data_IF_354708399691
#
_entry.id   IF_354708399691
#
_cell.length_a   1.000
_cell.length_b   1.000
_cell.length_c   1.000
_cell.angle_alpha   90.00
_cell.angle_beta   90.00
_cell.angle_gamma   90.00
#
_symmetry.space_group_name_H-M   'P 1'
#
loop_
_entity.id
_entity.type
_entity.pdbx_description
1 polymer ?
#
# COMPACT_ATOMS: atom_id res chain seq x y z
N UNK A 1 -22.11 19.60 44.31
CA UNK A 1 -20.55 20.27 44.82
C UNK A 1 -19.65 19.56 43.84
N UNK A 2 -18.83 19.96 42.41
CA UNK A 2 -18.38 19.74 42.03
C UNK A 2 -16.64 20.08 42.79
N UNK A 3 -16.21 19.19 43.24
CA UNK A 3 -14.61 19.74 43.16
C UNK A 3 -13.53 19.65 42.21
N UNK A 4 -13.38 21.27 42.22
CA UNK A 4 -12.89 21.89 41.19
C UNK A 4 -11.51 21.89 41.24
N UNK A 5 -10.36 20.47 41.15
CA UNK A 5 -9.29 19.81 41.44
C UNK A 5 -8.96 21.03 40.54
N UNK A 6 -7.86 22.21 41.07
CA UNK A 6 -6.96 23.23 40.30
C UNK A 6 -5.39 22.10 40.61
N UNK A 7 -4.94 22.03 39.05
CA UNK A 7 -3.51 21.97 38.71
C UNK A 7 -2.73 23.25 38.30
N UNK A 8 -1.84 23.44 39.58
CA UNK A 8 -0.53 24.22 39.82
C UNK A 8 0.58 23.84 38.69
N UNK A 9 0.42 24.68 37.73
CA UNK A 9 1.50 24.01 36.85
C UNK A 9 2.86 24.72 37.34
N UNK A 10 3.84 24.11 37.86
CA UNK A 10 5.52 23.92 38.52
C UNK A 10 5.92 24.93 37.37
N UNK A 11 6.31 26.54 37.02
CA UNK A 11 7.05 26.68 36.83
C UNK A 11 8.65 26.64 36.89
N UNK A 12 9.81 26.22 36.07
CA UNK A 12 10.83 25.27 36.10
C UNK A 12 11.52 26.68 36.59
N UNK A 13 12.53 26.72 37.69
CA UNK A 13 13.69 28.01 38.16
C UNK A 13 14.74 28.35 37.10
N UNK A 14 15.28 29.33 36.81
CA UNK A 14 16.04 29.71 35.91
C UNK A 14 17.22 29.16 36.37
N UNK A 15 18.51 28.15 36.12
CA UNK A 15 19.12 28.07 36.67
C UNK A 15 19.74 26.11 36.28
N UNK A 16 19.63 25.62 34.76
CA UNK A 16 20.15 24.54 34.38
C UNK A 16 20.68 24.64 32.94
N UNK A 17 21.99 24.13 32.84
CA UNK A 17 22.09 24.20 31.08
C UNK A 17 21.18 23.39 30.32
N UNK A 18 20.67 23.71 29.07
CA UNK A 18 20.94 22.92 27.93
C UNK A 18 19.25 22.76 27.78
N UNK A 19 18.56 23.01 27.40
CA UNK A 19 17.41 22.71 26.39
C UNK A 19 18.10 20.84 25.90
N UNK A 20 17.29 19.90 26.64
CA UNK A 20 17.01 18.41 26.22
C UNK A 20 16.12 18.99 24.79
N UNK A 21 16.90 18.80 23.84
CA UNK A 21 16.52 18.71 22.43
C UNK A 21 15.07 17.32 22.73
N UNK A 22 13.63 17.67 22.11
CA UNK A 22 13.28 16.57 21.91
C UNK A 22 13.63 15.65 21.50
N UNK A 23 14.53 14.72 21.95
CA UNK A 23 15.03 13.33 20.88
C UNK A 23 14.22 13.23 20.33
N UNK A 24 14.66 13.10 18.98
CA UNK A 24 13.68 12.37 17.77
C UNK A 24 12.88 11.29 18.50
N UNK A 25 11.65 11.86 18.40
CA UNK A 25 10.62 10.42 18.45
C UNK A 25 11.11 9.19 17.71
N UNK A 26 11.68 8.15 18.93
CA UNK A 26 12.24 6.95 17.65
C UNK A 26 10.45 5.94 17.03
N UNK A 27 10.77 5.82 16.11
CA UNK A 27 9.51 5.56 15.27
C UNK A 27 9.12 4.14 15.64
N UNK A 28 10.45 3.70 16.18
CA UNK A 28 10.17 2.07 17.01
C UNK A 28 9.63 2.26 18.34
N UNK A 29 9.43 3.47 19.40
CA UNK A 29 8.83 3.52 20.18
C UNK A 29 7.61 3.45 20.36
N UNK A 30 6.70 3.16 19.34
CA UNK A 30 5.25 3.50 19.63
C UNK A 30 4.41 2.06 19.99
N UNK A 31 3.97 1.49 21.06
CA UNK A 31 3.43 0.95 22.14
C UNK A 31 2.62 -0.07 20.68
N UNK A 32 2.52 0.11 19.37
CA UNK A 32 1.16 -0.31 18.60
C UNK A 32 2.36 -0.60 18.08
N UNK A 33 2.93 -1.21 17.54
CA UNK A 33 4.09 -1.95 16.24
C UNK A 33 2.97 -2.23 15.02
N UNK A 34 2.35 -0.92 14.60
CA UNK A 34 1.36 -0.85 13.29
C UNK A 34 2.83 -0.80 12.25
N UNK A 35 3.27 -1.95 11.38
CA UNK A 35 4.58 -1.85 10.71
C UNK A 35 3.92 -1.48 9.35
N UNK A 36 3.23 -1.22 9.29
CA UNK A 36 2.35 -0.64 7.75
C UNK A 36 0.99 0.39 7.87
N UNK A 37 1.59 1.57 7.30
CA UNK A 37 0.81 2.77 7.96
C UNK A 37 -1.01 2.10 7.74
N UNK A 38 -1.92 2.41 8.16
CA UNK A 38 -3.28 2.34 7.26
C UNK A 38 -3.63 2.89 6.38
N UNK A 39 -3.32 4.04 6.27
CA UNK A 39 -3.78 5.22 5.73
C UNK A 39 -3.29 4.21 4.15
N UNK A 40 -1.83 4.36 4.25
CA UNK A 40 -0.87 3.68 2.72
C UNK A 40 -1.53 2.24 2.83
N UNK A 41 -2.11 1.37 3.57
CA UNK A 41 -2.89 0.35 3.25
C UNK A 41 -4.19 0.24 2.74
N UNK A 42 -4.90 1.87 2.73
CA UNK A 42 -6.13 1.92 2.57
C UNK A 42 -5.97 2.87 0.86
N UNK A 43 -5.14 3.42 0.40
CA UNK A 43 -5.21 3.85 -0.30
C UNK A 43 -4.45 2.72 -1.33
N UNK A 44 -3.58 2.11 -1.27
CA UNK A 44 -2.99 0.84 -2.06
C UNK A 44 -4.36 0.17 -2.01
N UNK A 45 -5.43 -0.63 -1.47
CA UNK A 45 -6.39 -0.81 -1.36
C UNK A 45 -7.47 -0.20 -2.86
N UNK A 46 -7.40 0.80 -2.85
CA UNK A 46 -8.07 1.90 -3.99
C UNK A 46 -7.50 1.86 -4.97
N UNK A 47 -6.43 2.36 -5.21
CA UNK A 47 -5.39 2.26 -6.34
C UNK A 47 -5.42 0.67 -6.92
N UNK A 48 -5.36 -0.11 -5.90
CA UNK A 48 -6.12 -1.81 -7.01
C UNK A 48 -7.24 -1.88 -7.41
N UNK A 49 -8.31 -1.23 -6.79
CA UNK A 49 -9.51 -1.59 -7.47
C UNK A 49 -9.85 -0.60 -8.51
N UNK A 50 -8.95 0.52 -8.57
CA UNK A 50 -9.18 1.27 -9.75
C UNK A 50 -8.46 0.64 -10.74
N UNK A 51 -7.26 0.24 -10.58
CA UNK A 51 -6.69 -0.54 -11.64
C UNK A 51 -7.25 -1.42 -12.33
N UNK A 52 -8.38 -2.57 -11.44
CA UNK A 52 -9.49 -3.45 -11.54
C UNK A 52 -10.41 -3.29 -12.77
N UNK A 53 -11.11 -2.09 -12.48
CA UNK A 53 -11.85 -1.20 -12.77
C UNK A 53 -11.42 -0.48 -14.18
N UNK A 54 -10.39 -0.58 -14.31
CA UNK A 54 -9.94 0.21 -15.90
C UNK A 54 -9.50 -0.84 -16.74
N UNK A 55 -9.00 -1.57 -16.39
CA UNK A 55 -8.74 -2.62 -16.91
C UNK A 55 -10.50 -3.40 -17.71
N UNK A 56 -11.03 -3.50 -16.97
CA UNK A 56 -12.35 -4.26 -16.86
C UNK A 56 -13.03 -3.32 -18.16
N UNK A 57 -12.97 -1.79 -17.76
CA UNK A 57 -13.88 -0.91 -18.68
C UNK A 57 -13.26 -0.83 -19.72
N UNK A 58 -11.62 -1.24 -20.16
CA UNK A 58 -10.53 -0.87 -21.37
C UNK A 58 -11.50 -2.47 -21.81
N UNK A 59 -11.17 -3.45 -21.59
CA UNK A 59 -11.61 -4.61 -21.98
C UNK A 59 -13.52 -4.31 -23.06
N UNK A 60 -14.25 -4.16 -21.98
CA UNK A 60 -15.59 -3.70 -22.43
C UNK A 60 -15.41 -2.47 -23.75
N UNK A 61 -14.80 -1.82 -23.73
CA UNK A 61 -14.50 -0.86 -24.79
C UNK A 61 -13.87 -1.30 -26.17
N UNK A 62 -12.98 -2.25 -26.19
CA UNK A 62 -12.12 -2.88 -27.38
C UNK A 62 -13.17 -4.05 -27.37
N UNK A 63 -13.71 -4.90 -26.74
CA UNK A 63 -15.37 -5.58 -27.20
C UNK A 63 -16.33 -4.72 -28.62
N UNK A 64 -16.67 -3.64 -27.72
CA UNK A 64 -17.94 -2.70 -28.29
C UNK A 64 -17.12 -2.31 -29.48
N UNK A 65 -16.18 -1.87 -29.51
CA UNK A 65 -15.89 -1.71 -30.73
C UNK A 65 -15.07 -2.52 -31.98
N UNK A 66 -15.98 -4.29 -31.73
CA UNK A 66 -15.39 -5.02 -32.54
C UNK A 66 -13.96 -4.98 -32.55
N UNK A 67 -12.73 -4.58 -31.77
CA UNK A 67 -11.54 -4.53 -31.77
C UNK A 67 -10.97 -5.91 -31.41
N UNK A 68 -12.05 -6.34 -30.20
CA UNK A 68 -11.48 -7.57 -29.41
C UNK A 68 -12.85 -8.40 -29.68
N UNK A 69 -12.78 -9.82 -30.65
CA UNK A 69 -13.58 -10.75 -30.30
C UNK A 69 -13.46 -11.70 -29.24
N UNK A 70 -14.68 -12.17 -28.51
CA UNK A 70 -14.97 -13.17 -27.93
C UNK A 70 -16.05 -14.53 -27.95
N UNK A 71 -15.33 -15.24 -28.20
CA UNK A 71 -16.58 -16.52 -27.89
C UNK A 71 -17.03 -17.37 -26.46
N UNK A 72 -16.55 -16.72 -25.31
CA UNK A 72 -17.15 -17.17 -24.10
C UNK A 72 -16.77 -15.89 -22.72
N UNK A 73 -17.72 -15.50 -22.23
CA UNK A 73 -17.54 -15.09 -20.71
C UNK A 73 -15.95 -15.71 -20.28
N UNK A 74 -15.46 -16.84 -20.20
CA UNK A 74 -14.65 -17.53 -19.65
C UNK A 74 -13.40 -16.76 -20.59
N UNK A 75 -13.44 -16.59 -21.63
CA UNK A 75 -12.11 -15.86 -22.37
C UNK A 75 -11.86 -14.34 -21.97
N UNK A 76 -13.23 -13.88 -21.79
CA UNK A 76 -12.77 -12.39 -21.03
C UNK A 76 -12.07 -12.71 -19.82
N UNK A 77 -12.64 -13.32 -18.83
CA UNK A 77 -11.86 -13.41 -17.75
C UNK A 77 -10.46 -13.64 -17.62
N UNK A 78 -10.16 -15.00 -18.83
CA UNK A 78 -9.15 -15.29 -18.37
C UNK A 78 -7.89 -14.12 -19.56
N UNK A 79 -8.19 -13.41 -20.75
CA UNK A 79 -7.58 -12.10 -21.19
C UNK A 79 -7.64 -10.70 -20.06
N UNK A 80 -8.07 -10.97 -19.35
CA UNK A 80 -8.91 -9.76 -17.94
C UNK A 80 -7.45 -10.06 -16.75
N UNK A 81 -7.87 -11.60 -16.59
CA UNK A 81 -6.38 -11.90 -15.40
C UNK A 81 -4.80 -11.95 -15.80
N UNK A 82 -4.90 -11.80 -17.05
CA UNK A 82 -3.69 -12.16 -18.46
C UNK A 82 -2.92 -10.86 -18.44
N UNK A 83 -3.99 -9.93 -18.69
CA UNK A 83 -3.60 -8.07 -18.89
C UNK A 83 -3.17 -7.50 -17.24
N UNK A 84 -4.07 -7.73 -16.32
CA UNK A 84 -3.91 -7.57 -14.79
C UNK A 84 -2.58 -8.54 -14.84
N UNK A 85 -2.41 -8.97 -14.65
CA UNK A 85 -0.78 -9.80 -14.75
C UNK A 85 0.43 -9.12 -15.59
N UNK A 86 0.52 -9.16 -16.58
CA UNK A 86 1.05 -8.20 -17.58
C UNK A 86 1.78 -6.90 -17.11
N UNK A 87 0.61 -6.36 -16.61
CA UNK A 87 0.74 -4.90 -15.84
C UNK A 87 1.60 -4.83 -14.38
N UNK A 88 1.06 -6.03 -13.68
CA UNK A 88 1.86 -6.11 -12.54
C UNK A 88 3.20 -6.75 -12.30
N UNK A 89 3.96 -7.39 -14.00
CA UNK A 89 4.70 -7.59 -13.76
C UNK A 89 5.86 -6.64 -14.57
N UNK A 90 5.21 -5.35 -14.74
CA UNK A 90 6.06 -4.67 -15.05
C UNK A 90 6.78 -3.34 -13.88
N UNK A 91 7.75 -2.54 -14.97
CA UNK A 91 7.82 -1.36 -13.81
C UNK A 91 7.17 -0.25 -13.34
N UNK A 92 6.33 0.26 -14.44
CA UNK A 92 5.40 1.14 -15.09
C UNK A 92 4.23 0.47 -14.07
N UNK A 93 3.58 -0.40 -14.16
CA UNK A 93 2.68 -1.06 -13.33
C UNK A 93 2.66 -0.86 -11.95
N UNK A 94 4.01 -1.16 -10.92
CA UNK A 94 4.72 -1.17 -9.73
C UNK A 94 4.44 0.87 -9.60
N UNK A 95 5.13 1.06 -10.70
CA UNK A 95 4.90 2.50 -10.46
C UNK A 95 3.88 3.28 -10.25
N UNK A 96 2.94 3.25 -11.42
CA UNK A 96 1.47 3.59 -10.61
C UNK A 96 0.90 3.24 -9.20
N UNK A 97 1.22 2.69 -8.66
CA UNK A 97 1.03 1.97 -7.65
C UNK A 97 1.93 2.54 -6.45
N UNK A 98 2.99 2.48 -6.55
CA UNK A 98 3.82 3.36 -5.80
C UNK A 98 3.62 5.15 -5.53
N UNK A 99 2.98 5.63 -6.62
CA UNK A 99 3.16 6.79 -6.77
C UNK A 99 1.81 6.83 -6.03
N UNK A 100 0.84 6.34 -6.43
CA UNK A 100 -0.85 6.12 -5.79
C UNK A 100 -1.05 6.60 -4.34
N UNK A 101 0.01 5.80 -3.75
CA UNK A 101 0.73 6.03 -2.29
C UNK A 101 1.48 6.93 -1.78
N UNK A 102 2.10 7.56 -2.68
CA UNK A 102 2.99 8.76 -2.58
C UNK A 102 4.33 8.39 -2.56
N UNK A 103 4.71 7.83 -2.87
CA UNK A 103 6.13 7.19 -3.53
C UNK A 103 6.26 7.44 -4.67
N UNK A 104 7.45 8.64 -5.08
CA UNK A 104 7.81 9.28 -6.50
C UNK A 104 9.48 8.36 -6.55
N UNK A 105 9.91 7.38 -7.00
CA UNK A 105 10.96 6.70 -6.97
C UNK A 105 10.91 6.61 -8.89
N UNK A 106 11.72 7.17 -9.44
CA UNK A 106 11.94 6.18 -10.65
C UNK A 106 11.93 5.16 -11.85
N UNK A 107 11.09 4.85 -12.24
CA UNK A 107 10.75 3.40 -13.02
C UNK A 107 11.94 2.79 -13.03
N UNK A 108 12.92 2.80 -13.47
CA UNK A 108 14.34 2.11 -13.46
C UNK A 108 15.02 1.67 -12.35
N UNK A 109 14.39 2.54 -10.99
CA UNK A 109 15.30 1.83 -9.50
C UNK A 109 14.43 0.97 -9.31
N UNK A 110 13.26 0.07 -9.83
CA UNK A 110 12.26 -0.21 -9.50
C UNK A 110 12.34 -2.07 -9.26
N UNK A 111 12.57 -2.40 -8.39
CA UNK A 111 12.81 -4.31 -8.11
C UNK A 111 11.75 -4.79 -8.78
N UNK A 112 11.74 -5.44 -9.38
CA UNK A 112 10.57 -6.32 -9.78
C UNK A 112 10.72 -7.66 -9.19
N UNK A 113 11.86 -7.67 -8.60
CA UNK A 113 12.62 -9.56 -7.88
C UNK A 113 12.79 -9.39 -6.40
N UNK A 114 12.12 -8.58 -5.48
CA UNK A 114 12.20 -8.73 -4.29
C UNK A 114 12.32 -9.79 -3.93
N UNK A 115 12.98 -9.76 -2.78
CA UNK A 115 13.03 -11.00 -1.67
C UNK A 115 12.12 -11.36 -1.27
N UNK A 116 11.47 -12.16 -1.14
CA UNK A 116 10.21 -12.82 -0.16
C UNK A 116 10.36 -12.71 1.00
N UNK A 117 10.91 -11.96 2.10
CA UNK A 117 11.35 -11.90 3.60
C UNK A 117 10.76 -12.88 4.40
N UNK A 118 9.23 -13.90 3.75
CA UNK A 118 8.47 -14.75 4.87
C UNK A 118 9.10 -15.59 5.73
N UNK A 119 8.47 -15.07 7.15
CA UNK A 119 9.03 -15.79 8.21
C UNK A 119 8.50 -17.55 7.62
N UNK A 120 9.28 -18.20 8.14
CA UNK A 120 9.12 -19.57 8.76
C UNK A 120 7.97 -19.82 9.67
N UNK A 121 7.01 -20.57 9.01
CA UNK A 121 4.70 -20.23 9.34
C UNK A 121 4.64 -21.64 9.03
N UNK A 122 3.23 -22.20 9.19
CA UNK A 122 2.61 -22.63 8.15
C UNK A 122 2.20 -21.85 6.96
N UNK A 123 2.67 -22.50 5.95
CA UNK A 123 2.64 -22.23 4.16
C UNK A 123 1.68 -20.59 3.90
N UNK A 124 1.96 -19.85 3.59
CA UNK A 124 1.04 -18.80 3.05
C UNK A 124 0.37 -19.50 1.49
N UNK A 125 -0.55 -19.28 1.90
CA UNK A 125 -1.69 -19.73 0.63
C UNK A 125 -0.91 -20.32 -0.37
N UNK A 126 -1.25 -21.24 -0.88
CA UNK A 126 -1.19 -22.21 -1.88
C UNK A 126 -0.39 -23.41 -2.37
N UNK A 127 0.20 -23.86 -1.14
CA UNK A 127 1.20 -25.16 -1.71
C UNK A 127 0.18 -26.48 -1.80
N UNK A 128 -1.11 -26.48 -2.07
CA UNK A 128 -2.50 -27.66 -2.43
C UNK A 128 -3.24 -26.95 -2.90
N UNK A 129 -3.27 -26.50 -4.48
CA UNK A 129 -4.40 -27.02 -5.21
C UNK A 129 -3.76 -27.40 -6.58
N UNK A 130 -2.85 -28.25 -6.81
CA UNK A 130 -2.30 -29.32 -8.27
C UNK A 130 -2.56 -30.55 -8.06
#
# INVERSE_FOLDING_TARGET
>A
MEESHDFQIVRPEPGGPRTRSLAKADPAATPFKVVIDPKLRLDLRRALVDLIDYHDEALAEHFAQGKLALDSYKEYVELFARSLKETMESREGVSYLLRSVGFDIPVEEINLHPELRWKKGPAPFGVSLL
#
